data_IF_417171564040
#
_entry.id   IF_417171564040
#
_cell.length_a   1.000
_cell.length_b   1.000
_cell.length_c   1.000
_cell.angle_alpha   90.00
_cell.angle_beta   90.00
_cell.angle_gamma   90.00
#
_symmetry.space_group_name_H-M   'P 1'
#
loop_
_entity.id
_entity.type
_entity.pdbx_description
1 polymer ?
#
# COMPACT_ATOMS: atom_id res chain seq x y z
N UNK A 1 -10.58 6.30 -14.81
CA UNK A 1 -9.35 6.35 -14.31
C UNK A 1 -9.34 5.80 -12.71
N UNK A 2 -8.26 5.30 -12.65
CA UNK A 2 -7.40 4.12 -11.61
C UNK A 2 -7.05 5.01 -10.81
N UNK A 3 -6.93 4.64 -9.26
CA UNK A 3 -6.11 5.49 -8.38
C UNK A 3 -5.35 4.48 -7.59
N UNK A 4 -4.49 4.33 -7.19
CA UNK A 4 -3.47 3.70 -6.24
C UNK A 4 -3.10 4.56 -5.23
N UNK A 5 -3.75 4.65 -3.43
CA UNK A 5 -3.42 5.31 -2.51
C UNK A 5 -3.13 4.02 -1.22
N UNK A 6 -1.94 5.20 -0.47
CA UNK A 6 -1.78 4.42 0.95
C UNK A 6 -2.26 5.68 2.19
N UNK A 7 -2.09 4.87 3.17
CA UNK A 7 -2.09 5.41 4.26
C UNK A 7 -1.49 5.11 5.16
N UNK A 8 -0.44 5.74 6.05
CA UNK A 8 0.90 4.91 7.13
C UNK A 8 0.30 5.60 7.95
N UNK A 9 -0.27 4.81 9.36
CA UNK A 9 -0.79 4.99 10.60
C UNK A 9 0.40 4.80 11.36
N UNK A 10 0.62 5.83 12.36
CA UNK A 10 1.34 4.91 13.79
C UNK A 10 0.67 4.11 14.86
N UNK A 11 0.86 3.75 15.70
CA UNK A 11 0.29 2.42 16.46
C UNK A 11 -0.73 3.31 16.87
N UNK A 12 -0.97 4.41 17.63
CA UNK A 12 -2.22 4.84 17.65
C UNK A 12 -3.60 5.27 16.76
N UNK A 13 -3.03 4.36 15.76
CA UNK A 13 -4.08 4.92 14.46
C UNK A 13 -3.76 6.38 13.91
N UNK A 14 -3.12 7.46 14.49
CA UNK A 14 -2.97 8.71 13.48
C UNK A 14 -2.41 8.59 12.12
N UNK A 15 -2.60 9.18 10.97
CA UNK A 15 -2.18 9.08 10.13
C UNK A 15 -0.30 9.94 10.69
N UNK A 16 0.19 9.34 9.91
CA UNK A 16 1.59 10.20 9.88
C UNK A 16 2.14 10.13 8.22
N UNK A 17 1.38 9.78 7.11
CA UNK A 17 1.71 9.78 5.76
C UNK A 17 1.27 9.17 5.09
N UNK A 18 0.46 10.03 3.73
CA UNK A 18 -0.35 9.03 2.72
C UNK A 18 -0.32 9.72 1.71
N UNK A 19 -0.04 9.00 0.30
CA UNK A 19 0.45 9.08 -1.11
C UNK A 19 -1.09 8.75 -2.01
N UNK A 20 -1.34 9.38 -3.26
CA UNK A 20 -2.37 8.98 -4.08
C UNK A 20 -1.36 8.97 -5.76
N UNK A 21 -1.64 8.18 -6.08
CA UNK A 21 -1.55 7.81 -7.36
C UNK A 21 -2.23 7.98 -8.62
N UNK A 22 -2.89 8.87 -9.53
CA UNK A 22 -3.47 8.50 -10.62
C UNK A 22 -2.92 7.45 -12.04
N UNK A 23 -3.66 6.66 -12.13
CA UNK A 23 -3.04 5.76 -13.37
C UNK A 23 -3.87 5.67 -13.88
N UNK A 24 -3.34 5.36 -15.54
CA UNK A 24 -4.11 5.20 -16.33
C UNK A 24 -4.95 3.85 -16.56
N UNK A 25 -5.80 3.93 -17.53
CA UNK A 25 -6.96 2.19 -17.31
C UNK A 25 -6.12 1.07 -17.22
N UNK A 26 -6.17 0.32 -16.25
CA UNK A 26 -6.00 -0.62 -15.40
C UNK A 26 -6.98 -1.48 -14.59
N UNK A 27 -5.98 -2.40 -14.23
CA UNK A 27 -7.12 -3.53 -13.53
C UNK A 27 -7.34 -3.35 -12.00
N UNK A 28 -8.07 -3.89 -11.00
CA UNK A 28 -8.48 -3.06 -9.61
C UNK A 28 -6.85 -4.17 -8.95
N UNK A 29 -6.69 -5.19 -9.07
CA UNK A 29 -5.69 -6.38 -8.89
C UNK A 29 -4.35 -5.43 -8.97
N UNK A 30 -4.21 -4.47 -10.34
CA UNK A 30 -2.71 -3.77 -10.50
C UNK A 30 -3.46 -2.57 -9.85
N UNK A 31 -4.11 -2.11 -9.19
CA UNK A 31 -4.17 -0.83 -8.37
C UNK A 31 -3.42 -1.20 -7.27
N UNK A 32 -4.68 -2.20 -6.57
CA UNK A 32 -4.14 -2.62 -5.17
C UNK A 32 -2.61 -2.58 -4.87
N UNK A 33 -2.21 -3.76 -5.93
CA UNK A 33 -0.44 -4.28 -6.06
C UNK A 33 0.17 -2.41 -6.05
N UNK A 34 -0.09 -2.25 -6.62
CA UNK A 34 0.96 -0.91 -7.25
C UNK A 34 0.91 0.26 -5.69
N UNK A 35 -0.51 -0.17 -4.83
CA UNK A 35 -0.64 0.63 -3.75
C UNK A 35 0.20 -0.05 -2.61
N UNK A 36 0.16 -1.29 -3.00
CA UNK A 36 0.76 -1.78 -1.80
C UNK A 36 2.52 -1.96 -1.87
N UNK A 37 3.22 -1.57 -3.39
CA UNK A 37 4.18 -1.87 -3.93
C UNK A 37 4.39 -0.17 -3.09
N UNK A 38 3.87 1.23 -3.20
CA UNK A 38 4.79 2.00 -3.04
C UNK A 38 4.63 2.66 -1.62
N UNK A 39 3.28 2.30 -1.10
CA UNK A 39 3.47 2.41 0.47
C UNK A 39 4.74 1.60 1.03
N UNK A 40 5.43 0.40 0.18
CA UNK A 40 5.95 -0.25 0.95
C UNK A 40 7.77 0.21 0.75
N UNK A 41 7.89 0.78 -0.49
CA UNK A 41 8.87 1.58 -1.02
C UNK A 41 8.90 2.70 -0.16
N UNK A 42 7.77 3.88 0.20
CA UNK A 42 7.67 4.72 0.92
C UNK A 42 8.28 4.62 3.04
N UNK A 43 7.84 3.12 3.02
CA UNK A 43 8.10 3.29 4.49
C UNK A 43 9.74 2.75 4.53
N UNK A 44 10.26 2.19 3.51
CA UNK A 44 11.46 1.82 3.84
C UNK A 44 12.63 3.02 3.34
N UNK A 45 11.98 3.95 2.54
CA UNK A 45 12.78 5.57 2.34
C UNK A 45 12.68 6.12 3.36
N UNK A 46 11.80 6.20 4.28
CA UNK A 46 11.69 6.72 5.79
C UNK A 46 12.37 6.27 6.43
N UNK A 47 13.08 4.88 6.75
CA UNK A 47 13.77 4.09 7.57
C UNK A 47 12.60 3.67 8.45
N UNK A 48 11.49 3.21 8.18
CA UNK A 48 10.27 2.69 9.02
C UNK A 48 10.72 0.66 8.94
N UNK A 49 11.03 -0.08 9.60
CA UNK A 49 11.45 -0.96 9.80
C UNK A 49 10.07 -2.23 10.36
N UNK A 50 9.29 -2.13 10.98
CA UNK A 50 8.30 -2.81 11.73
C UNK A 50 6.90 -2.19 11.20
N UNK A 51 6.45 -2.87 10.01
CA UNK A 51 4.96 -2.58 9.28
C UNK A 51 4.07 -3.49 9.75
N UNK A 52 2.90 -3.33 9.77
CA UNK A 52 1.87 -4.54 9.19
C UNK A 52 1.03 -3.79 8.06
N UNK A 53 1.31 -4.23 7.36
CA UNK A 53 -0.06 -4.30 5.79
C UNK A 53 -1.20 -4.20 6.45
N UNK A 54 -2.27 -3.51 5.78
CA UNK A 54 -3.58 -3.47 6.09
C UNK A 54 -4.41 -3.40 4.85
N UNK A 55 -5.38 -3.85 4.35
CA UNK A 55 -6.08 -3.62 2.85
C UNK A 55 -7.45 -4.85 2.57
N UNK A 56 -7.75 -4.43 2.17
CA UNK A 56 -9.49 -5.45 1.74
C UNK A 56 -9.00 -6.55 0.91
N UNK A 57 -8.11 -6.32 0.17
CA UNK A 57 -7.26 -7.16 -1.45
C UNK A 57 -7.10 -8.38 -0.84
N UNK A 58 -7.69 -9.41 -0.55
CA UNK A 58 -7.21 -11.00 -0.18
C UNK A 58 -6.02 -11.79 -0.83
N UNK A 59 -6.25 -11.25 -2.24
CA UNK A 59 -5.48 -12.11 -3.27
C UNK A 59 -4.38 -11.22 -3.11
N UNK A 60 -4.02 -10.49 -2.86
CA UNK A 60 -2.92 -9.10 -2.83
C UNK A 60 -1.86 -9.65 -1.75
N UNK A 61 -2.38 -10.09 -0.31
CA UNK A 61 -1.95 -10.16 0.68
C UNK A 61 -1.43 -11.91 0.27
N UNK A 62 -2.42 -12.76 -0.07
CA UNK A 62 -1.92 -13.93 -0.23
C UNK A 62 -0.57 -14.00 -1.04
N UNK A 63 -0.83 -13.47 -2.14
CA UNK A 63 0.86 -13.16 -2.94
C UNK A 63 1.62 -12.60 -2.61
N UNK A 64 1.56 -12.25 -1.59
CA UNK A 64 2.73 -11.52 -0.73
C UNK A 64 3.06 -12.46 0.24
N UNK A 65 2.59 -13.32 1.32
CA UNK A 65 3.12 -13.66 2.29
C UNK A 65 3.04 -15.70 1.38
N UNK A 66 2.62 -15.79 0.39
CA UNK A 66 3.13 -17.15 0.39
C UNK A 66 4.65 -17.34 0.05
N UNK A 67 5.10 -17.51 0.79
CA UNK A 67 6.45 -17.79 0.37
C UNK A 67 7.02 -18.95 -0.13
#
# INVERSE_FOLDING_TARGET
MATAAFVLRNEKGKPVGADAFILDGTTILVVEAIALKEDLLYTRRNGIKNIMAEGDSRLVFEFLYVR
#
